data_IF_597338658971
#
_entry.id   IF_597338658971
#
_cell.length_a   1.000
_cell.length_b   1.000
_cell.length_c   1.000
_cell.angle_alpha   90.00
_cell.angle_beta   90.00
_cell.angle_gamma   90.00
#
_symmetry.space_group_name_H-M   'P 1'
#
loop_
_entity.id
_entity.type
_entity.pdbx_description
1 polymer ?
#
# COMPACT_ATOMS: atom_id res chain seq x y z
N UNK A 1 14.49 20.96 18.40
CA UNK A 1 14.62 19.13 18.25
C UNK A 1 13.17 18.70 17.30
N UNK A 2 13.18 18.23 16.27
CA UNK A 2 11.53 17.28 15.92
C UNK A 2 11.73 16.31 16.52
N UNK A 3 10.59 16.24 17.68
CA UNK A 3 10.30 15.16 18.49
C UNK A 3 9.79 13.62 17.76
N UNK A 4 10.48 12.75 18.06
CA UNK A 4 10.44 11.45 17.39
C UNK A 4 8.41 11.79 17.81
N UNK A 5 8.03 10.91 16.43
CA UNK A 5 6.85 10.34 16.69
C UNK A 5 6.13 9.15 16.67
N UNK A 6 5.77 8.44 17.43
CA UNK A 6 4.88 7.26 17.63
C UNK A 6 3.45 6.84 17.93
N UNK A 7 3.19 6.26 16.61
CA UNK A 7 1.53 5.58 17.23
C UNK A 7 1.19 4.27 16.57
N UNK A 8 0.46 3.26 17.59
CA UNK A 8 0.04 1.92 17.85
C UNK A 8 -1.30 1.77 17.71
N UNK A 9 -1.66 1.20 16.77
CA UNK A 9 -3.46 1.19 16.22
C UNK A 9 -3.49 -0.73 16.98
N UNK A 10 -4.85 -0.65 17.89
CA UNK A 10 -5.09 -1.81 18.23
C UNK A 10 -5.82 -2.27 17.05
N UNK A 11 -7.03 -2.93 17.53
CA UNK A 11 -8.51 -2.53 16.44
C UNK A 11 -8.32 -1.60 15.69
N UNK A 12 -9.12 -1.69 14.83
CA UNK A 12 -9.68 0.37 14.01
C UNK A 12 -11.00 0.02 13.70
N UNK A 13 -11.77 1.33 14.60
CA UNK A 13 -12.91 1.99 14.76
C UNK A 13 -13.40 3.21 13.97
N UNK A 14 -14.60 3.75 13.12
CA UNK A 14 -14.86 4.31 12.17
C UNK A 14 -15.17 5.69 13.24
N UNK A 15 -15.32 5.44 14.59
CA UNK A 15 -15.82 6.32 15.34
C UNK A 15 -14.81 7.00 15.64
N UNK A 16 -13.53 6.27 16.27
CA UNK A 16 -12.07 7.09 16.69
C UNK A 16 -10.84 7.69 15.15
N UNK A 17 -10.75 6.35 14.34
CA UNK A 17 -9.52 6.26 13.39
C UNK A 17 -9.61 7.39 12.41
N UNK A 18 -11.23 7.29 12.11
CA UNK A 18 -11.66 8.79 10.73
C UNK A 18 -10.94 10.01 11.57
N UNK A 19 -10.76 10.16 12.74
CA UNK A 19 -9.91 11.58 13.22
C UNK A 19 -8.69 11.18 12.93
N UNK A 20 -7.98 10.50 12.83
CA UNK A 20 -6.50 10.58 12.56
C UNK A 20 -5.79 9.97 10.76
N UNK A 21 -7.11 9.19 10.59
CA UNK A 21 -6.52 8.45 8.74
C UNK A 21 -7.82 9.15 8.04
N UNK A 22 -7.22 9.26 6.72
CA UNK A 22 -7.88 9.53 5.62
C UNK A 22 -7.76 8.13 4.87
N UNK A 23 -9.16 7.83 4.50
CA UNK A 23 -9.79 6.55 3.88
C UNK A 23 -10.00 7.07 2.58
N UNK A 24 -9.29 6.78 1.63
CA UNK A 24 -9.63 7.51 0.19
C UNK A 24 -10.98 6.05 -1.02
N UNK A 25 -11.70 6.62 -0.87
CA UNK A 25 -12.52 5.70 -1.28
C UNK A 25 -12.19 4.74 -2.73
N UNK A 26 -12.20 3.63 -2.84
CA UNK A 26 -13.29 2.66 -2.40
C UNK A 26 -12.91 2.17 -0.61
N UNK A 27 -11.28 2.80 -0.10
CA UNK A 27 -10.93 2.26 1.25
C UNK A 27 -11.75 2.92 2.58
N UNK A 28 -11.73 1.93 3.34
CA UNK A 28 -13.04 2.34 4.62
C UNK A 28 -12.37 1.63 6.02
N UNK A 29 -12.81 2.23 6.64
CA UNK A 29 -12.81 1.74 8.29
C UNK A 29 -13.37 0.72 8.72
N UNK A 30 -13.90 -0.62 8.57
CA UNK A 30 -14.88 -2.17 8.61
C UNK A 30 -14.35 -2.97 9.47
N UNK A 31 -15.41 -3.55 9.99
CA UNK A 31 -15.23 -4.98 10.98
C UNK A 31 -13.26 -4.87 11.78
N UNK A 32 -13.18 -3.87 12.51
CA UNK A 32 -12.07 -3.84 13.33
C UNK A 32 -10.82 -3.82 11.92
N UNK A 33 -11.11 -3.50 10.82
CA UNK A 33 -9.66 -3.31 9.68
C UNK A 33 -9.59 -2.32 9.16
N UNK A 34 -8.63 -1.87 8.51
CA UNK A 34 -8.33 -0.91 7.56
C UNK A 34 -8.62 -1.77 6.53
N UNK A 35 -9.42 -1.34 5.45
CA UNK A 35 -9.90 -2.26 4.26
C UNK A 35 -9.55 -1.26 3.03
N UNK A 36 -8.42 -1.41 2.70
CA UNK A 36 -7.67 -0.48 1.18
C UNK A 36 -8.60 -0.89 0.21
N UNK A 37 -9.51 -1.99 -0.05
CA UNK A 37 -9.89 -2.26 -0.96
C UNK A 37 -11.30 -3.09 -0.57
N UNK A 38 -12.68 -3.18 -1.45
CA UNK A 38 -13.72 -3.57 -0.59
C UNK A 38 -14.20 -5.29 0.09
N UNK A 39 -14.48 -5.50 1.23
CA UNK A 39 -14.76 -6.44 1.20
C UNK A 39 -15.42 -7.44 0.49
N UNK A 40 -15.40 -8.53 0.54
CA UNK A 40 -15.70 -9.38 -0.54
C UNK A 40 -17.22 -10.36 0.38
N UNK A 41 -17.35 -9.73 1.44
CA UNK A 41 -18.30 -9.95 2.59
C UNK A 41 -19.69 -9.07 2.20
N UNK A 42 -19.22 -7.79 1.33
CA UNK A 42 -20.28 -6.51 1.40
C UNK A 42 -21.25 -7.09 -0.43
N UNK A 43 -21.86 -6.40 -0.64
CA UNK A 43 -22.78 -6.33 -1.90
C UNK A 43 -22.21 -5.20 -3.12
N UNK A 44 -20.86 -5.10 -3.12
CA UNK A 44 -20.06 -4.56 -3.99
C UNK A 44 -19.51 -4.90 -5.00
N UNK A 45 -18.84 -4.44 -6.26
CA UNK A 45 -17.76 -4.73 -7.69
C UNK A 45 -16.41 -4.69 -6.39
N UNK A 46 -15.98 -6.01 -6.90
CA UNK A 46 -14.44 -6.00 -6.18
C UNK A 46 -13.38 -5.63 -7.20
N UNK A 47 -13.90 -5.81 -8.51
CA UNK A 47 -12.98 -5.76 -9.69
C UNK A 47 -12.50 -3.81 -9.83
N UNK A 48 -11.36 -4.07 -10.28
CA UNK A 48 -10.72 -2.34 -10.61
C UNK A 48 -11.46 -1.37 -9.75
N UNK A 49 -10.70 -2.23 -8.36
CA UNK A 49 -10.84 -1.14 -7.17
C UNK A 49 -8.88 -0.82 -6.51
N UNK A 50 -9.13 0.44 -6.32
CA UNK A 50 -7.78 0.89 -6.16
C UNK A 50 -8.56 1.83 -4.58
N UNK A 51 -7.81 1.90 -3.68
CA UNK A 51 -7.89 2.69 -2.12
C UNK A 51 -6.83 3.06 -1.49
N UNK A 52 -6.68 3.50 -0.41
CA UNK A 52 -5.42 4.65 -0.03
C UNK A 52 -6.04 4.78 1.52
N UNK A 53 -5.31 4.51 1.88
CA UNK A 53 -5.35 4.79 3.50
C UNK A 53 -4.39 5.88 4.05
N UNK A 54 -4.36 6.92 4.81
CA UNK A 54 -2.94 7.54 5.13
C UNK A 54 -3.08 8.08 6.63
N UNK A 55 -2.41 8.30 7.04
CA UNK A 55 -2.22 9.51 8.42
C UNK A 55 -2.23 10.50 7.94
N UNK A 56 -3.63 11.71 8.49
CA UNK A 56 -3.92 12.80 7.89
C UNK A 56 -2.29 13.74 8.03
N UNK A 57 -1.28 13.61 9.46
CA UNK A 57 -0.72 14.68 9.54
C UNK A 57 0.30 13.91 8.89
N UNK A 58 0.86 15.51 7.92
CA UNK A 58 2.09 14.73 7.28
C UNK A 58 3.20 14.94 8.23
N UNK A 59 4.23 14.05 7.44
CA UNK A 59 5.88 14.07 8.24
C UNK A 59 6.78 14.28 7.23
N UNK A 60 8.15 15.23 8.20
CA UNK A 60 8.85 16.01 7.75
C UNK A 60 10.38 14.96 7.68
N UNK A 61 10.63 14.08 6.44
CA UNK A 61 11.34 13.69 6.11
C UNK A 61 12.94 13.91 5.91
N UNK A 62 13.13 15.09 5.76
CA UNK A 62 14.34 15.55 5.48
C UNK A 62 13.96 17.31 5.80
N UNK A 63 15.61 18.11 6.12
CA UNK A 63 15.67 19.15 5.99
C UNK A 63 16.37 19.35 4.95
N UNK A 64 16.50 20.91 4.21
CA UNK A 64 17.54 21.09 3.14
C UNK A 64 16.77 20.87 1.86
N UNK A 65 17.60 21.24 1.06
CA UNK A 65 17.32 20.69 -0.47
C UNK A 65 17.01 19.21 -0.70
N UNK A 66 16.00 18.86 -1.90
CA UNK A 66 15.52 17.16 -1.86
C UNK A 66 17.13 16.77 -2.21
N UNK A 67 17.53 17.42 -3.27
CA UNK A 67 18.92 16.97 -4.13
C UNK A 67 20.37 16.80 -2.96
N UNK A 68 20.56 17.63 -1.70
CA UNK A 68 21.05 17.57 -0.68
C UNK A 68 20.87 17.62 0.89
N UNK A 69 19.95 16.50 1.12
CA UNK A 69 19.46 16.72 2.22
C UNK A 69 20.70 17.07 3.13
N UNK A 70 20.69 17.90 4.27
CA UNK A 70 21.37 18.22 5.92
C UNK A 70 20.85 17.23 6.74
N UNK A 71 19.55 16.15 6.79
CA UNK A 71 19.23 15.83 7.22
C UNK A 71 17.91 14.94 7.26
N UNK A 72 17.88 13.25 7.58
CA UNK A 72 17.01 12.91 7.03
C UNK A 72 16.48 12.23 8.17
N UNK A 73 14.82 11.61 7.93
CA UNK A 73 14.77 11.37 9.04
C UNK A 73 14.60 9.82 9.27
N UNK A 74 14.97 8.89 10.46
CA UNK A 74 14.49 7.56 9.88
C UNK A 74 13.59 6.99 10.69
N UNK A 75 12.61 6.14 10.40
CA UNK A 75 11.07 5.51 10.63
C UNK A 75 11.62 3.83 10.79
N UNK A 76 10.65 3.62 11.26
CA UNK A 76 9.99 1.82 11.26
C UNK A 76 8.72 1.81 11.32
N UNK A 77 8.36 0.75 10.97
CA UNK A 77 6.67 0.41 10.60
C UNK A 77 6.29 -0.71 10.95
N UNK A 78 5.59 -1.19 11.30
CA UNK A 78 4.98 -3.18 11.42
C UNK A 78 3.54 -3.04 11.32
N UNK A 79 3.19 -3.96 10.73
CA UNK A 79 1.63 -4.24 10.59
C UNK A 79 1.31 -5.32 9.82
N UNK A 80 0.35 -5.75 10.14
CA UNK A 80 0.04 -7.36 9.81
C UNK A 80 -1.57 -7.05 8.48
N UNK A 81 -1.05 -7.72 7.58
CA UNK A 81 -1.87 -7.21 6.56
C UNK A 81 -2.32 -9.07 6.41
N UNK A 82 -3.55 -9.29 6.03
CA UNK A 82 -4.79 -10.04 5.12
C UNK A 82 -4.77 -9.65 3.57
N UNK A 83 -4.51 -10.54 2.70
CA UNK A 83 -4.84 -10.73 1.58
C UNK A 83 -5.44 -11.78 1.19
N UNK A 84 -7.20 -11.72 0.67
CA UNK A 84 -8.07 -13.00 0.30
C UNK A 84 -8.77 -12.54 -0.82
N UNK A 85 -8.59 -14.15 -1.48
CA UNK A 85 -9.42 -14.13 -3.13
C UNK A 85 -10.46 -14.81 -2.66
N UNK A 86 -11.15 -14.55 -3.62
CA UNK A 86 -12.92 -15.59 -3.96
C UNK A 86 -12.39 -16.77 -3.89
N UNK A 87 -13.49 -17.40 -3.39
CA UNK A 87 -13.04 -19.18 -4.05
C UNK A 87 -11.99 -19.66 -4.74
N UNK A 88 -11.27 -19.45 -3.98
CA UNK A 88 -9.57 -19.53 -4.60
C UNK A 88 -9.35 -19.09 -6.17
N UNK A 89 -10.08 -18.14 -6.58
CA UNK A 89 -9.40 -17.29 -7.82
C UNK A 89 -8.22 -16.45 -7.96
N UNK A 90 -7.89 -16.36 -8.91
CA UNK A 90 -7.07 -15.47 -9.45
C UNK A 90 -6.82 -14.38 -8.49
N UNK A 91 -5.16 -14.57 -7.36
CA UNK A 91 -5.78 -13.53 -6.73
C UNK A 91 -5.07 -12.02 -7.87
N UNK A 92 -4.87 -10.61 -6.88
CA UNK A 92 -4.65 -10.02 -7.26
C UNK A 92 -5.56 -8.38 -6.74
N UNK A 93 -4.93 -7.36 -7.00
CA UNK A 93 -3.58 -7.12 -7.78
C UNK A 93 -2.10 -7.21 -6.40
N UNK A 94 -2.34 -6.74 -5.44
CA UNK A 94 -1.56 -6.80 -4.10
C UNK A 94 -2.24 -5.48 -2.92
N UNK A 95 -0.92 -4.96 -2.39
CA UNK A 95 -0.94 -4.20 -1.34
C UNK A 95 0.57 -3.51 -1.15
N UNK A 96 0.63 -2.18 -1.56
CA UNK A 96 1.34 -1.57 -0.95
C UNK A 96 1.86 -0.53 0.73
N UNK A 97 2.44 -0.65 1.51
CA UNK A 97 2.93 0.60 2.66
C UNK A 97 3.47 1.66 1.76
N UNK A 98 3.17 2.56 1.32
CA UNK A 98 3.65 4.37 0.93
C UNK A 98 3.67 4.78 1.77
N UNK A 99 5.26 6.13 1.20
CA UNK A 99 5.29 7.40 1.67
C UNK A 99 4.96 8.42 0.42
N UNK A 100 4.25 8.89 0.66
CA UNK A 100 3.19 10.37 -0.37
C UNK A 100 3.57 11.90 -0.10
N UNK A 101 3.73 12.48 -1.02
CA UNK A 101 3.80 13.71 -0.83
C UNK A 101 2.17 14.48 -0.21
N UNK A 102 1.41 13.76 -0.49
CA UNK A 102 -0.33 14.10 -0.21
C UNK A 102 -1.23 12.61 0.09
N UNK A 103 -2.15 13.12 -0.21
CA UNK A 103 -3.20 11.83 0.31
C UNK A 103 -3.92 10.96 -1.13
N UNK A 104 -3.27 12.05 -2.13
CA UNK A 104 -4.17 11.82 -3.56
C UNK A 104 -4.46 10.23 -3.93
N UNK A 105 -5.37 9.95 -4.92
CA UNK A 105 -5.70 8.78 -5.16
C UNK A 105 -5.16 9.15 -6.66
N UNK A 106 -4.47 8.44 -7.58
CA UNK A 106 -4.73 8.72 -9.14
C UNK A 106 -6.26 8.28 -9.29
N UNK A 107 -6.49 9.41 -10.12
CA UNK A 107 -8.01 8.94 -10.58
C UNK A 107 -8.07 7.43 -11.97
N UNK A 108 -9.09 6.79 -11.34
CA UNK A 108 -8.87 5.38 -12.68
C UNK A 108 -8.07 4.17 -12.40
N UNK A 109 -7.10 4.50 -11.69
CA UNK A 109 -5.93 3.99 -11.40
C UNK A 109 -7.10 2.33 -10.92
N UNK A 110 -6.24 1.30 -11.20
CA UNK A 110 -6.57 -0.15 -11.20
C UNK A 110 -5.41 -0.89 -11.78
N UNK A 111 -5.82 -2.60 -11.18
CA UNK A 111 -4.88 -3.34 -12.04
C UNK A 111 -3.43 -3.30 -11.46
N UNK A 112 -2.34 -3.46 -12.04
CA UNK A 112 -0.84 -3.71 -12.19
C UNK A 112 -0.53 -2.39 -11.39
N UNK A 113 -1.03 -1.25 -11.54
CA UNK A 113 -0.87 -0.05 -11.11
C UNK A 113 -0.71 0.16 -9.39
N UNK A 114 -1.80 -0.88 -8.84
CA UNK A 114 -1.82 -1.00 -7.33
C UNK A 114 -2.37 0.18 -6.77
N UNK A 115 -2.92 1.27 -7.86
CA UNK A 115 -3.59 2.59 -7.37
C UNK A 115 -2.00 3.66 -6.73
N UNK A 116 -0.82 3.21 -6.92
CA UNK A 116 0.48 4.09 -6.69
C UNK A 116 0.29 4.87 -7.90
N UNK A 117 0.53 4.60 -9.00
CA UNK A 117 1.26 5.82 -10.02
C UNK A 117 -0.01 5.70 -11.66
N UNK A 118 -0.03 6.11 -12.28
CA UNK A 118 -0.96 6.60 -13.62
C UNK A 118 0.16 6.84 -14.96
N UNK A 119 -0.26 6.00 -15.78
CA UNK A 119 0.72 6.86 -17.28
C UNK A 119 0.94 7.49 -17.45
N UNK A 120 0.73 8.62 -16.58
CA UNK A 120 1.14 10.28 -16.77
C UNK A 120 2.63 10.36 -15.78
N UNK A 121 2.20 9.62 -14.43
CA UNK A 121 3.27 9.97 -13.49
C UNK A 121 4.10 8.68 -13.15
N UNK A 122 4.07 7.82 -13.64
CA UNK A 122 4.55 6.47 -13.37
C UNK A 122 6.04 6.56 -13.65
N UNK A 123 7.41 6.37 -13.25
CA UNK A 123 8.34 6.66 -13.62
C UNK A 123 9.21 8.14 -13.41
N UNK A 124 7.83 8.97 -13.09
CA UNK A 124 8.43 10.60 -13.17
C UNK A 124 8.80 10.83 -11.24
N UNK A 125 10.08 11.25 -10.93
CA UNK A 125 10.65 11.44 -10.14
C UNK A 125 9.51 12.87 -9.51
N UNK A 126 8.88 13.57 -9.94
CA UNK A 126 7.67 14.62 -9.35
C UNK A 126 6.67 13.95 -8.64
N UNK A 127 6.53 12.82 -8.45
CA UNK A 127 5.17 11.93 -7.86
C UNK A 127 5.66 12.31 -6.90
N UNK A 128 7.18 11.66 -6.18
CA UNK A 128 7.62 11.87 -4.69
C UNK A 128 7.42 10.75 -4.37
N UNK A 129 6.88 9.14 -4.75
CA UNK A 129 6.49 8.19 -4.57
C UNK A 129 7.52 7.15 -3.87
N UNK A 130 7.64 6.91 -2.68
CA UNK A 130 7.88 5.59 -2.32
C UNK A 130 6.88 4.49 -1.56
N UNK A 131 7.15 3.46 -2.41
CA UNK A 131 6.38 2.00 -2.07
C UNK A 131 7.14 1.05 -1.42
N UNK A 132 6.76 0.11 -1.01
CA UNK A 132 6.72 -1.39 -0.34
C UNK A 132 5.85 -2.28 -0.67
N UNK A 133 5.66 -3.15 -2.32
CA UNK A 133 4.73 -3.58 -2.18
C UNK A 133 4.82 -5.14 -2.05
N UNK A 134 3.63 -5.83 -1.63
CA UNK A 134 3.20 -7.00 -1.37
C UNK A 134 2.72 -7.30 -2.61
N UNK A 135 3.25 -7.99 -4.24
CA UNK A 135 2.17 -8.14 -5.20
C UNK A 135 2.10 -9.37 -5.33
N UNK A 136 0.96 -10.07 -5.94
CA UNK A 136 0.33 -10.87 -5.92
C UNK A 136 -0.20 -11.57 -7.17
N UNK A 137 -0.04 -10.48 -8.35
CA UNK A 137 -0.91 -10.44 -9.91
C UNK A 137 0.75 -10.48 -10.53
N UNK A 138 1.17 -11.12 -11.56
CA UNK A 138 2.48 -10.93 -12.25
C UNK A 138 1.99 -10.00 -13.33
N UNK A 139 2.14 -8.84 -13.34
CA UNK A 139 2.37 -8.22 -15.13
C UNK A 139 3.78 -8.29 -15.67
N UNK A 140 3.99 -7.98 -17.04
CA UNK A 140 4.83 -8.06 -17.54
C UNK A 140 6.63 -7.42 -17.10
N UNK A 141 6.43 -6.36 -16.41
CA UNK A 141 7.91 -6.26 -15.90
C UNK A 141 8.01 -6.66 -14.24
N UNK A 142 6.95 -7.87 -13.73
CA UNK A 142 7.46 -8.73 -12.44
C UNK A 142 7.92 -9.93 -12.56
N UNK A 143 8.85 -10.34 -11.56
CA UNK A 143 9.45 -11.24 -11.58
C UNK A 143 8.62 -12.41 -11.54
N UNK A 144 7.68 -12.20 -11.21
CA UNK A 144 6.65 -13.67 -10.83
C UNK A 144 5.34 -12.94 -10.15
N UNK A 145 3.94 -13.78 -9.27
CA UNK A 145 2.95 -13.59 -9.09
C UNK A 145 3.16 -13.42 -8.05
N UNK A 146 4.19 -13.17 -6.73
CA UNK A 146 4.16 -13.48 -5.36
C UNK A 146 5.64 -12.92 -4.80
N UNK A 147 5.77 -11.47 -4.83
CA UNK A 147 7.40 -11.08 -4.55
C UNK A 147 6.53 -9.85 -3.85
N UNK A 148 7.78 -9.24 -2.94
CA UNK A 148 8.24 -7.89 -2.39
C UNK A 148 8.57 -6.98 -3.42
N UNK A 149 8.07 -5.64 -2.80
CA UNK A 149 9.18 -4.63 -4.29
C UNK A 149 9.18 -3.41 -3.38
N UNK A 150 10.47 -2.92 -3.93
CA UNK A 150 10.67 -1.19 -3.84
C UNK A 150 10.23 -0.47 -4.89
N UNK A 151 9.61 0.11 -4.69
CA UNK A 151 9.01 1.58 -5.75
C UNK A 151 9.51 2.45 -5.33
N UNK A 152 10.39 3.15 -6.37
CA UNK A 152 10.81 4.66 -6.59
C UNK A 152 10.15 5.17 -7.37
N UNK A 153 9.16 6.01 -7.13
CA UNK A 153 8.39 6.81 -8.37
C UNK A 153 7.74 6.21 -9.37
N UNK A 154 7.57 4.85 -9.20
CA UNK A 154 7.03 3.92 -10.56
C UNK A 154 6.26 2.64 -10.05
N UNK A 155 5.00 2.00 -10.69
CA UNK A 155 4.95 0.49 -9.99
C UNK A 155 5.94 -0.19 -10.67
N UNK A 156 6.85 -0.04 -11.00
CA UNK A 156 8.04 -0.81 -11.72
C UNK A 156 9.18 -1.15 -10.11
N UNK A 157 9.64 -2.02 -10.08
CA UNK A 157 10.02 -2.22 -8.64
C UNK A 157 11.35 -2.10 -8.69
N UNK A 158 12.46 -1.11 -8.19
CA UNK A 158 13.82 -1.21 -8.29
C UNK A 158 14.45 -2.09 -7.80
N UNK A 159 13.79 -2.80 -6.62
CA UNK A 159 14.09 -4.21 -6.57
C UNK A 159 13.46 -5.14 -5.94
N UNK A 160 13.01 -6.49 -6.23
CA UNK A 160 12.37 -7.56 -5.95
C UNK A 160 12.92 -8.42 -4.70
N UNK A 161 12.15 -9.28 -4.65
CA UNK A 161 12.51 -10.70 -3.86
C UNK A 161 10.97 -11.61 -3.71
N UNK A 162 11.32 -12.18 -4.68
CA UNK A 162 10.49 -13.57 -4.96
C UNK A 162 10.12 -14.28 -3.58
N UNK A 163 8.91 -14.51 -3.33
CA UNK A 163 8.77 -15.31 -1.77
C UNK A 163 8.42 -16.59 -1.99
N UNK A 164 8.11 -17.02 -2.83
CA UNK A 164 7.89 -18.66 -3.24
C UNK A 164 9.53 -19.49 -2.23
N UNK A 165 10.39 -18.61 -2.73
CA UNK A 165 11.64 -19.94 -2.40
C UNK A 165 12.29 -19.37 -0.86
N UNK A 166 11.27 -18.13 -0.28
CA UNK A 166 11.31 -17.75 1.57
C UNK A 166 9.94 -18.74 1.87
N UNK A 167 9.34 -19.75 1.38
CA UNK A 167 8.10 -20.47 2.27
C UNK A 167 6.94 -19.54 1.87
N UNK A 168 6.88 -18.24 1.88
CA UNK A 168 5.82 -17.41 2.40
C UNK A 168 5.03 -17.36 0.77
N UNK A 169 3.47 -17.10 0.62
CA UNK A 169 2.84 -17.21 -0.58
C UNK A 169 1.25 -15.99 0.17
N UNK A 170 1.92 -14.71 -0.26
CA UNK A 170 0.87 -13.70 0.40
C UNK A 170 -0.75 -13.69 0.39
N UNK A 171 -1.46 -14.54 -0.75
CA UNK A 171 -2.53 -14.73 -1.21
C UNK A 171 -2.84 -16.31 -1.51
N UNK A 172 -2.35 -17.09 -0.32
CA UNK A 172 -2.12 -18.96 -0.58
C UNK A 172 -4.01 -19.14 -0.45
N UNK A 173 -4.29 -20.26 -1.26
CA UNK A 173 -5.55 -21.04 -1.24
C UNK A 173 -5.53 -21.14 0.36
N UNK A 174 -6.98 -20.95 0.72
CA UNK A 174 -7.66 -21.14 1.74
C UNK A 174 -6.39 -20.37 2.99
N UNK A 175 -7.01 -18.96 2.54
CA UNK A 175 -6.67 -17.94 4.12
C UNK A 175 -6.78 -18.40 5.07
N UNK A 176 -5.67 -18.77 6.24
CA UNK A 176 -6.06 -18.88 7.37
C UNK A 176 -5.86 -17.89 8.35
N UNK A 177 -6.97 -17.61 9.21
CA UNK A 177 -6.81 -16.62 9.73
C UNK A 177 -5.96 -17.32 11.11
N UNK A 178 -4.76 -16.07 12.13
CA UNK A 178 -4.57 -17.03 13.21
C UNK A 178 -4.86 -16.07 14.14
#
# INVERSE_FOLDING_TARGET
PVEALGFQFGTFTPSTDYDTLAAIDPALIYNNALQVTPDSRGSVILTNRSGRILYKQGFKLWDGPPEAPTKVASFNTSFVISIFRINNGTPGEGLAFIVAPDQNLPAGIFGGHLGLTNATTDGHASNHLLAVEFDTFRQDYDPDANHIGLDINSVVSYQTIPLADHGFDLAPNHTVFF
#
